data_IF_860625686285
#
_entry.id   IF_860625686285
#
_cell.length_a   1.000
_cell.length_b   1.000
_cell.length_c   1.000
_cell.angle_alpha   90.00
_cell.angle_beta   90.00
_cell.angle_gamma   90.00
#
_symmetry.space_group_name_H-M   'P 1'
#
loop_
_entity.id
_entity.type
_entity.pdbx_description
1 polymer ?
#
# COMPACT_ATOMS: atom_id res chain seq x y z
N UNK A 1 -0.84 8.77 1.64
CA UNK A 1 -1.66 8.49 0.43
C UNK A 1 -3.25 8.43 1.60
N UNK A 2 -4.32 8.85 1.02
CA UNK A 2 -5.40 9.65 2.29
C UNK A 2 -6.41 8.15 1.58
N UNK A 3 -7.75 8.45 2.60
CA UNK A 3 -8.46 6.76 2.28
C UNK A 3 -9.28 6.85 1.12
N UNK A 4 -9.54 8.53 0.51
CA UNK A 4 -10.49 8.65 -0.47
C UNK A 4 -9.64 8.63 -1.63
N UNK A 5 -8.24 8.32 -1.76
CA UNK A 5 -7.29 8.07 -3.26
C UNK A 5 -7.22 6.69 -3.24
N UNK A 6 -7.38 6.04 -2.00
CA UNK A 6 -7.40 4.51 -1.99
C UNK A 6 -8.20 4.04 -2.50
N UNK A 7 -9.78 4.64 -2.03
CA UNK A 7 -10.98 4.15 -2.47
C UNK A 7 -11.39 4.33 -3.84
N UNK A 8 -11.02 5.97 -4.41
CA UNK A 8 -10.82 5.80 -5.70
C UNK A 8 -9.92 4.89 -6.73
N UNK A 9 -9.07 4.48 -6.14
CA UNK A 9 -7.84 3.62 -7.00
C UNK A 9 -8.86 2.06 -7.16
N UNK A 10 -9.40 1.67 -5.60
CA UNK A 10 -10.16 0.20 -5.83
C UNK A 10 -11.36 0.38 -6.90
N UNK A 11 -11.88 1.65 -6.75
CA UNK A 11 -12.92 1.26 -8.14
C UNK A 11 -12.35 1.57 -9.40
N UNK A 12 -11.41 1.85 -9.43
CA UNK A 12 -10.41 2.27 -10.96
C UNK A 12 -9.34 1.13 -11.34
N UNK A 13 -9.26 0.28 -10.52
CA UNK A 13 -8.52 -1.24 -10.97
C UNK A 13 -9.63 -1.98 -12.17
N UNK A 14 -8.56 -2.67 -13.03
CA UNK A 14 -9.04 -3.95 -13.66
C UNK A 14 -9.99 -4.44 -13.45
N UNK A 15 -9.70 -4.85 -12.12
CA UNK A 15 -10.44 -6.17 -11.48
C UNK A 15 -11.60 -5.70 -10.58
N UNK A 16 -12.60 -4.88 -11.01
CA UNK A 16 -13.73 -4.05 -10.44
C UNK A 16 -14.24 -5.42 -9.68
N UNK A 17 -14.61 -6.46 -9.83
CA UNK A 17 -15.26 -7.67 -9.42
C UNK A 17 -14.62 -7.55 -7.81
N UNK A 18 -13.49 -6.79 -7.68
CA UNK A 18 -12.90 -7.02 -6.25
C UNK A 18 -13.44 -5.79 -5.01
N UNK A 19 -13.78 -4.66 -6.44
CA UNK A 19 -14.65 -3.26 -5.35
C UNK A 19 -15.99 -3.57 -4.67
N UNK A 20 -15.72 -4.90 -3.83
CA UNK A 20 -16.84 -5.02 -2.65
C UNK A 20 -17.21 -4.12 -1.63
N UNK A 21 -18.29 -3.96 -1.44
CA UNK A 21 -18.86 -2.89 -0.20
C UNK A 21 -18.23 -2.86 0.80
N UNK A 22 -17.76 -4.05 1.42
CA UNK A 22 -17.08 -4.45 2.91
C UNK A 22 -15.95 -4.47 2.99
N UNK A 23 -15.21 -4.37 1.17
CA UNK A 23 -13.81 -4.03 1.61
C UNK A 23 -13.46 -2.22 0.91
N UNK A 24 -14.54 -1.59 0.31
CA UNK A 24 -13.79 -0.40 -0.16
C UNK A 24 -15.24 0.76 0.25
N UNK A 25 -15.31 0.68 1.58
CA UNK A 25 -15.23 1.60 2.70
C UNK A 25 -14.55 2.31 3.69
N UNK A 26 -14.85 3.52 4.13
CA UNK A 26 -14.13 4.47 4.68
C UNK A 26 -13.54 3.47 6.18
N UNK A 27 -14.35 2.79 6.88
CA UNK A 27 -13.70 1.99 8.10
C UNK A 27 -12.82 0.70 7.69
N UNK A 28 -13.05 0.40 7.04
CA UNK A 28 -12.08 -0.92 6.17
C UNK A 28 -10.85 -0.30 6.19
N UNK A 29 -10.78 0.88 4.99
CA UNK A 29 -9.69 1.52 4.56
C UNK A 29 -8.87 1.78 5.54
N UNK A 30 -9.35 2.35 6.68
CA UNK A 30 -8.88 2.82 7.93
C UNK A 30 -8.12 1.95 9.01
N UNK A 31 -9.33 0.88 9.15
CA UNK A 31 -8.77 -0.27 9.92
C UNK A 31 -7.00 -0.78 9.25
N UNK A 32 -7.07 -1.18 7.69
CA UNK A 32 -6.25 -1.34 7.02
C UNK A 32 -4.88 -0.62 7.14
N UNK A 33 -4.91 0.32 6.98
CA UNK A 33 -4.52 1.44 7.08
C UNK A 33 -3.22 1.00 8.50
N UNK A 34 -4.06 1.55 9.75
CA UNK A 34 -3.91 1.23 11.07
C UNK A 34 -3.30 0.41 11.33
N UNK A 35 -3.70 -0.81 10.81
CA UNK A 35 -3.62 -1.97 11.61
C UNK A 35 -2.21 -2.96 10.58
N UNK A 36 -2.10 -2.03 9.89
CA UNK A 36 -0.94 -2.77 8.97
C UNK A 36 -1.65 -4.07 7.69
N UNK A 37 -3.04 -4.16 8.03
CA UNK A 37 -3.86 -5.95 7.34
C UNK A 37 -3.88 -5.52 5.40
N UNK A 38 -3.63 -6.39 5.43
CA UNK A 38 -4.20 -6.31 3.51
C UNK A 38 -5.57 -5.54 3.27
N UNK A 39 -5.69 -4.81 2.52
CA UNK A 39 -6.48 -3.94 2.19
C UNK A 39 -7.78 -4.98 1.28
N UNK A 40 -7.46 -6.07 0.72
CA UNK A 40 -8.13 -7.42 0.34
C UNK A 40 -8.64 -8.17 1.36
N UNK A 41 -8.21 -8.16 3.00
CA UNK A 41 -8.16 -9.21 3.48
C UNK A 41 -7.77 -10.10 3.39
N UNK A 42 -6.93 -10.32 3.15
CA UNK A 42 -6.15 -11.96 2.40
C UNK A 42 -5.57 -11.73 4.26
N UNK A 43 -5.48 -13.00 4.59
CA UNK A 43 -4.57 -13.56 5.90
C UNK A 43 -2.89 -12.96 5.78
N UNK A 44 -2.16 -11.25 5.80
CA UNK A 44 -1.00 -11.03 5.50
C UNK A 44 -1.00 -10.00 6.43
N UNK A 45 0.22 -9.56 6.55
CA UNK A 45 0.46 -8.53 7.88
C UNK A 45 1.43 -7.76 7.47
N UNK A 46 1.74 -6.87 7.06
CA UNK A 46 2.34 -5.62 6.16
C UNK A 46 3.90 -5.10 7.40
N UNK A 47 4.51 -5.17 6.77
CA UNK A 47 5.77 -5.11 8.01
C UNK A 47 6.51 -4.04 6.98
N UNK A 48 6.80 -2.77 7.45
CA UNK A 48 7.94 -1.82 7.26
C UNK A 48 9.03 -2.52 7.29
N UNK A 49 9.88 -2.34 5.79
CA UNK A 49 11.28 -2.41 6.07
C UNK A 49 12.14 -1.66 5.70
N UNK A 50 12.77 -1.23 6.44
CA UNK A 50 14.04 -0.57 6.00
C UNK A 50 14.92 -0.55 4.79
N UNK A 51 14.99 1.09 4.18
CA UNK A 51 15.88 0.54 2.86
C UNK A 51 17.53 0.62 3.10
N UNK A 52 17.71 -0.62 2.98
CA UNK A 52 19.01 -0.84 2.80
C UNK A 52 19.87 -1.71 2.30
N UNK A 53 21.07 -2.00 2.09
CA UNK A 53 21.69 -2.45 0.38
C UNK A 53 21.42 -4.61 1.15
N UNK A 54 21.30 -4.92 2.18
CA UNK A 54 21.24 -6.11 2.25
C UNK A 54 19.61 -6.73 1.78
N UNK A 55 18.69 -5.71 1.98
CA UNK A 55 17.57 -6.20 1.76
C UNK A 55 17.17 -5.61 0.44
N UNK A 56 17.13 -4.38 -0.21
CA UNK A 56 17.26 -4.01 -1.44
C UNK A 56 18.57 -3.77 -2.12
N UNK A 57 18.71 -3.78 -3.77
CA UNK A 57 19.89 -3.54 -4.57
C UNK A 57 20.41 -2.17 -3.90
N UNK A 58 21.41 -2.47 -4.74
CA UNK A 58 22.13 -1.24 -4.08
C UNK A 58 22.17 -0.08 -4.65
N UNK A 59 22.18 -0.21 -5.79
CA UNK A 59 21.58 1.39 -6.44
C UNK A 59 20.18 1.67 -6.21
N UNK A 60 18.79 1.50 -6.19
CA UNK A 60 18.20 1.57 -4.84
C UNK A 60 18.41 2.85 -4.03
N UNK A 61 18.95 1.76 -3.06
CA UNK A 61 19.74 2.42 -1.92
C UNK A 61 20.88 3.97 -2.35
N UNK A 62 21.86 3.55 -3.22
CA UNK A 62 22.63 4.86 -3.42
C UNK A 62 22.00 5.82 -3.88
N UNK A 63 21.07 5.63 -4.66
CA UNK A 63 20.00 6.98 -5.42
C UNK A 63 19.13 7.21 -4.43
N UNK A 64 18.58 6.85 -3.53
CA UNK A 64 17.58 7.38 -3.03
C UNK A 64 16.97 8.56 -2.73
N UNK A 65 17.93 9.41 -2.88
CA UNK A 65 16.90 10.91 -3.08
C UNK A 65 16.40 11.12 -4.84
N UNK A 66 16.90 10.12 -5.50
CA UNK A 66 16.59 10.17 -6.94
C UNK A 66 15.26 9.66 -6.73
N UNK A 67 14.97 8.84 -6.44
CA UNK A 67 13.58 7.95 -6.35
C UNK A 67 13.01 8.78 -4.68
N UNK A 68 13.18 9.30 -4.03
CA UNK A 68 12.14 9.64 -3.13
C UNK A 68 11.28 9.71 -3.29
N UNK A 69 10.35 10.41 -4.62
CA UNK A 69 8.94 10.29 -4.72
C UNK A 69 8.13 8.92 -4.89
N UNK A 70 9.06 8.16 -5.20
CA UNK A 70 8.31 6.74 -5.26
C UNK A 70 8.76 5.99 -3.80
N UNK A 71 9.97 5.94 -2.79
CA UNK A 71 10.32 5.25 -1.89
C UNK A 71 10.14 5.84 -0.71
N UNK A 72 9.50 7.01 -0.28
CA UNK A 72 9.51 7.94 0.59
C UNK A 72 7.96 8.26 0.97
#
# INVERSE_FOLDING_TARGET
MTPERISEKMSSISHTEYDLPHLNNKEHIIDALTNAKDIWNRDRKMIKQDLNKDKFPAYLVDNADRFKDFIA
#
